data_IF_103311644590
#
_entry.id   IF_103311644590
#
_cell.length_a   1.000
_cell.length_b   1.000
_cell.length_c   1.000
_cell.angle_alpha   90.00
_cell.angle_beta   90.00
_cell.angle_gamma   90.00
#
_symmetry.space_group_name_H-M   'P 1'
#
loop_
_entity.id
_entity.type
_entity.pdbx_description
1 polymer ?
#
# COMPACT_ATOMS: atom_id res chain seq x y z
N UNK A 1 22.18 51.75 9.95
CA UNK A 1 21.97 49.87 10.41
C UNK A 1 20.21 49.95 11.30
N UNK A 2 20.10 50.26 11.62
CA UNK A 2 18.29 50.07 12.59
C UNK A 2 17.34 50.14 11.29
N UNK A 3 17.42 51.48 10.53
CA UNK A 3 16.80 51.78 9.48
C UNK A 3 16.27 50.00 8.10
N UNK A 4 17.63 49.71 8.07
CA UNK A 4 17.96 48.75 7.26
C UNK A 4 17.24 47.49 7.74
N UNK A 5 17.45 47.20 8.79
CA UNK A 5 16.67 46.17 9.68
C UNK A 5 15.30 46.22 9.51
N UNK A 6 14.69 47.82 9.55
CA UNK A 6 13.36 47.50 9.66
C UNK A 6 12.50 47.48 8.27
N UNK A 7 13.61 47.76 7.73
CA UNK A 7 13.40 47.19 5.72
C UNK A 7 13.27 46.40 5.69
N UNK A 8 14.27 45.35 6.26
CA UNK A 8 14.38 44.31 5.88
C UNK A 8 13.16 43.24 6.20
N UNK A 9 12.61 43.30 7.67
CA UNK A 9 11.36 42.75 8.32
C UNK A 9 10.50 43.09 7.36
N UNK A 10 10.24 44.63 7.39
CA UNK A 10 9.15 44.66 6.34
C UNK A 10 8.69 44.04 5.20
N UNK A 11 9.91 44.20 4.26
CA UNK A 11 10.24 43.14 3.16
C UNK A 11 9.82 41.55 3.41
N UNK A 12 10.30 41.55 4.09
CA UNK A 12 9.98 39.65 4.54
C UNK A 12 8.76 39.54 4.87
N UNK A 13 8.04 40.22 6.11
CA UNK A 13 6.50 40.24 6.28
C UNK A 13 5.63 40.46 5.46
N UNK A 14 6.03 40.80 4.11
CA UNK A 14 5.13 41.42 2.52
C UNK A 14 5.73 39.98 1.46
N UNK A 15 6.73 39.14 2.01
CA UNK A 15 7.12 38.11 1.20
C UNK A 15 7.49 38.65 -0.33
N UNK A 16 8.34 40.24 -0.09
CA UNK A 16 8.93 40.52 -0.82
C UNK A 16 10.50 40.00 -1.12
N UNK A 17 11.08 39.55 -1.99
CA UNK A 17 12.34 38.79 -2.34
C UNK A 17 13.36 40.44 -2.27
N UNK A 18 14.23 40.14 -1.62
CA UNK A 18 15.21 41.37 -1.68
C UNK A 18 17.23 40.97 -1.49
N UNK A 19 18.14 41.87 -1.81
CA UNK A 19 19.25 41.66 -1.87
C UNK A 19 19.75 42.68 -1.22
N UNK A 20 20.53 42.17 -0.01
CA UNK A 20 21.12 43.17 0.92
C UNK A 20 22.48 43.21 0.63
N UNK A 21 23.27 44.19 -0.02
CA UNK A 21 24.61 44.82 -0.01
C UNK A 21 25.13 46.31 0.41
N UNK A 22 26.16 45.67 1.34
CA UNK A 22 26.90 47.19 1.65
C UNK A 22 27.94 48.03 0.40
N UNK A 23 26.91 48.85 -0.38
CA UNK A 23 27.88 49.13 -1.52
C UNK A 23 28.99 50.41 -1.06
N UNK A 24 29.14 50.96 0.24
CA UNK A 24 29.83 52.42 0.37
C UNK A 24 31.11 51.40 1.40
N UNK A 25 31.88 50.02 1.51
CA UNK A 25 32.65 49.77 1.91
C UNK A 25 32.99 49.80 3.26
N UNK A 26 34.39 50.48 3.66
CA UNK A 26 34.51 51.09 5.06
C UNK A 26 33.99 52.54 5.24
N UNK A 27 32.98 53.46 4.62
CA UNK A 27 32.98 54.46 4.61
C UNK A 27 31.18 54.84 5.68
N UNK A 28 31.01 55.79 5.79
CA UNK A 28 29.89 55.55 6.93
C UNK A 28 28.59 55.85 6.48
N UNK A 29 28.96 55.92 5.36
CA UNK A 29 27.31 56.46 4.15
C UNK A 29 27.60 56.53 2.92
N UNK A 30 26.71 56.61 1.97
CA UNK A 30 26.97 57.12 0.43
C UNK A 30 28.04 58.37 -0.02
N UNK A 31 27.13 59.36 0.49
CA UNK A 31 27.93 60.78 0.51
C UNK A 31 28.94 60.68 0.50
N UNK A 32 29.52 60.24 2.24
CA UNK A 32 31.02 59.76 2.10
C UNK A 32 32.19 59.08 1.43
N UNK A 33 31.29 57.73 0.90
CA UNK A 33 31.93 57.17 -0.17
C UNK A 33 32.16 57.78 -1.78
N UNK A 34 31.20 58.71 -2.10
CA UNK A 34 30.74 59.47 -3.13
C UNK A 34 31.92 60.14 -3.17
N UNK A 35 32.04 61.02 -2.19
CA UNK A 35 32.96 61.96 -1.76
C UNK A 35 34.56 61.53 -2.09
N UNK A 36 34.57 60.37 -1.67
CA UNK A 36 35.59 59.91 -1.62
C UNK A 36 36.08 59.41 -2.74
N UNK A 37 35.59 58.51 -3.40
CA UNK A 37 35.70 57.90 -4.81
C UNK A 37 34.62 57.67 -5.54
N UNK A 38 33.69 58.67 -6.14
CA UNK A 38 33.02 58.31 -7.21
C UNK A 38 32.96 57.54 -8.03
N UNK A 39 34.16 56.96 -8.86
CA UNK A 39 33.99 55.90 -9.33
C UNK A 39 33.89 54.44 -8.83
N UNK A 40 34.72 54.66 -8.29
CA UNK A 40 34.33 52.77 -7.05
C UNK A 40 33.49 53.27 -6.36
N UNK A 41 32.46 54.10 -6.38
CA UNK A 41 31.19 53.87 -5.60
C UNK A 41 30.10 53.45 -6.84
N UNK A 42 30.21 53.76 -8.07
CA UNK A 42 29.36 53.76 -9.00
C UNK A 42 29.85 51.90 -9.59
N UNK A 43 30.81 52.03 -9.64
CA UNK A 43 31.44 50.53 -9.56
C UNK A 43 30.72 49.29 -8.95
N UNK A 44 30.71 49.47 -7.17
CA UNK A 44 30.51 48.61 -6.60
C UNK A 44 28.30 48.58 -6.58
N UNK A 45 27.78 50.06 -6.52
CA UNK A 45 26.53 49.92 -7.12
C UNK A 45 26.13 48.99 -8.32
N UNK A 46 27.07 49.43 -9.39
CA UNK A 46 26.58 48.16 -10.52
C UNK A 46 26.88 46.91 -10.90
N UNK A 47 27.86 46.77 -9.70
CA UNK A 47 27.85 45.06 -9.31
C UNK A 47 26.81 44.71 -8.48
N UNK A 48 26.44 45.37 -7.07
CA UNK A 48 25.35 44.95 -6.65
C UNK A 48 23.93 44.67 -7.53
N UNK A 49 23.77 45.66 -8.48
CA UNK A 49 22.57 45.38 -8.84
C UNK A 49 22.76 44.07 -10.26
N UNK A 50 23.90 43.90 -10.90
CA UNK A 50 24.25 42.87 -11.63
C UNK A 50 23.82 41.13 -10.84
N UNK A 51 24.53 41.56 -9.61
CA UNK A 51 24.62 40.27 -8.42
C UNK A 51 23.07 39.60 -8.08
N UNK A 52 22.11 40.98 -7.81
CA UNK A 52 20.63 40.82 -7.93
C UNK A 52 20.25 40.38 -8.98
N UNK A 53 20.10 40.46 -10.33
CA UNK A 53 19.56 40.76 -11.46
C UNK A 53 20.49 39.04 -12.19
N UNK A 54 21.49 38.47 -11.24
CA UNK A 54 21.65 37.03 -11.55
C UNK A 54 20.87 36.22 -10.51
N UNK A 55 20.94 36.65 -9.09
CA UNK A 55 19.86 35.74 -8.34
C UNK A 55 18.80 35.64 -8.42
N UNK A 56 18.04 36.69 -9.15
CA UNK A 56 16.59 36.37 -9.68
C UNK A 56 16.42 35.80 -10.89
N UNK A 57 17.54 36.01 -11.93
CA UNK A 57 17.60 34.84 -12.81
C UNK A 57 17.95 33.09 -12.72
N UNK A 58 18.85 32.86 -11.66
CA UNK A 58 18.64 31.74 -11.00
C UNK A 58 17.46 31.29 -10.10
N UNK A 59 17.20 31.75 -9.41
CA UNK A 59 15.62 31.82 -8.38
C UNK A 59 14.57 31.49 -9.56
N UNK A 60 14.26 32.27 -10.39
CA UNK A 60 13.40 31.98 -11.39
C UNK A 60 13.45 30.53 -11.84
N UNK A 61 14.77 30.40 -12.64
CA UNK A 61 15.74 29.02 -13.25
C UNK A 61 15.09 27.82 -12.51
N UNK A 62 15.58 28.09 -11.17
CA UNK A 62 14.64 26.95 -10.14
C UNK A 62 13.32 26.83 -10.54
N UNK A 63 12.78 27.45 -10.10
CA UNK A 63 11.22 27.67 -10.07
C UNK A 63 10.55 27.28 -11.24
N UNK A 64 11.10 27.48 -12.62
CA UNK A 64 10.74 27.05 -13.60
C UNK A 64 11.32 25.61 -13.98
N UNK A 65 12.03 25.32 -13.37
CA UNK A 65 12.05 23.53 -13.69
C UNK A 65 11.32 22.56 -12.83
N UNK A 66 10.12 23.32 -12.21
CA UNK A 66 8.91 22.62 -11.84
C UNK A 66 7.94 22.59 -12.51
N UNK A 67 7.74 23.29 -13.85
CA UNK A 67 7.41 23.71 -14.56
C UNK A 67 6.94 22.46 -15.18
N UNK A 68 5.35 21.93 -15.57
CA UNK A 68 5.31 20.59 -16.49
C UNK A 68 5.24 19.96 -17.79
N UNK A 69 5.97 21.30 -18.21
CA UNK A 69 6.48 21.87 -19.51
C UNK A 69 7.78 20.25 -19.74
N UNK A 70 8.31 20.83 -18.60
CA UNK A 70 9.88 20.09 -18.54
C UNK A 70 9.55 18.35 -18.31
N UNK A 71 8.36 18.14 -18.14
CA UNK A 71 7.87 16.60 -18.04
C UNK A 71 7.62 15.76 -19.26
N UNK A 72 6.91 16.56 -20.26
CA UNK A 72 5.70 15.70 -21.01
C UNK A 72 6.95 15.13 -21.62
N UNK A 73 8.14 15.05 -22.16
CA UNK A 73 9.27 14.04 -22.99
C UNK A 73 9.83 13.08 -21.62
N UNK A 74 9.18 13.18 -20.74
CA UNK A 74 9.39 11.95 -19.72
C UNK A 74 8.26 11.14 -19.72
N UNK A 75 7.25 11.97 -19.27
CA UNK A 75 5.71 11.39 -19.12
C UNK A 75 5.46 10.43 -20.56
N UNK A 76 6.00 11.32 -21.96
CA UNK A 76 5.57 10.44 -22.72
C UNK A 76 6.13 9.15 -22.64
N UNK A 77 7.53 9.42 -22.73
CA UNK A 77 8.69 7.85 -22.31
C UNK A 77 7.91 6.98 -20.85
N UNK A 78 7.34 7.31 -20.15
CA UNK A 78 6.70 6.68 -19.36
C UNK A 78 5.40 6.04 -19.85
N UNK A 79 4.40 6.64 -20.68
CA UNK A 79 3.38 6.35 -21.22
C UNK A 79 4.17 5.10 -22.14
N UNK A 80 5.00 5.39 -23.57
CA UNK A 80 5.79 3.90 -23.80
C UNK A 80 6.41 2.82 -23.32
N UNK A 81 7.16 3.03 -22.11
CA UNK A 81 7.44 2.21 -20.84
C UNK A 81 6.15 1.44 -20.32
N UNK A 82 5.27 2.01 -19.82
CA UNK A 82 3.45 1.39 -19.31
C UNK A 82 3.37 0.20 -20.13
N UNK A 83 3.17 0.32 -21.20
CA UNK A 83 2.50 -0.59 -22.53
C UNK A 83 3.45 -2.02 -21.71
N UNK A 84 4.68 -1.92 -21.25
CA UNK A 84 5.29 -3.27 -20.95
C UNK A 84 5.46 -3.47 -19.38
N UNK A 85 4.47 -2.41 -18.62
CA UNK A 85 4.44 -2.94 -17.42
C UNK A 85 2.60 -3.41 -17.14
N UNK A 86 2.80 -4.79 -17.38
CA UNK A 86 1.49 -5.05 -17.03
C UNK A 86 0.87 -5.24 -15.48
N UNK A 87 -0.27 -4.74 -15.19
CA UNK A 87 -0.80 -4.82 -14.19
C UNK A 87 -0.78 -6.13 -13.70
N UNK A 88 -1.01 -6.09 -12.53
CA UNK A 88 -0.87 -8.12 -11.80
C UNK A 88 -2.31 -8.51 -11.44
N UNK A 89 -2.57 -9.20 -12.34
CA UNK A 89 -3.91 -9.83 -12.02
C UNK A 89 -4.23 -10.56 -10.46
N UNK A 90 -4.92 -10.24 -9.76
CA UNK A 90 -5.36 -10.55 -8.48
C UNK A 90 -6.01 -12.56 -8.40
N UNK A 91 -6.25 -13.05 -9.88
CA UNK A 91 -6.40 -14.49 -10.26
C UNK A 91 -8.15 -14.47 -9.43
N UNK A 92 -8.64 -13.37 -9.27
CA UNK A 92 -10.27 -13.29 -9.55
C UNK A 92 -10.76 -12.32 -10.74
N UNK A 93 -11.16 -12.28 -11.25
CA UNK A 93 -11.71 -12.44 -12.86
C UNK A 93 -12.54 -10.67 -12.29
N UNK A 94 -13.67 -11.08 -12.05
CA UNK A 94 -14.30 -10.06 -11.72
C UNK A 94 -13.95 -8.55 -10.43
N UNK A 95 -13.03 -8.82 -9.56
CA UNK A 95 -11.93 -7.86 -8.83
C UNK A 95 -10.99 -7.24 -10.04
N UNK A 96 -10.43 -8.41 -10.86
CA UNK A 96 -9.17 -7.46 -11.74
C UNK A 96 -10.33 -6.53 -12.44
N UNK A 97 -11.55 -7.19 -13.48
CA UNK A 97 -12.45 -5.95 -13.80
C UNK A 97 -12.65 -4.81 -13.27
N UNK A 98 -12.88 -5.18 -12.31
CA UNK A 98 -13.31 -4.08 -11.49
C UNK A 98 -12.17 -2.93 -11.22
N UNK A 99 -11.28 -3.46 -11.26
CA UNK A 99 -9.61 -2.77 -11.03
C UNK A 99 -8.76 -2.68 -12.37
N UNK A 100 -9.88 -2.80 -13.42
CA UNK A 100 -9.07 -2.70 -14.65
C UNK A 100 -7.50 -2.77 -15.43
N UNK A 101 -8.24 -4.40 -14.91
CA UNK A 101 -7.29 -5.54 -15.25
C UNK A 101 -6.25 -5.99 -13.96
N UNK A 102 -6.51 -5.82 -12.80
CA UNK A 102 -5.73 -6.01 -11.98
C UNK A 102 -4.97 -5.16 -10.65
N UNK A 103 -3.94 -5.04 -10.02
CA UNK A 103 -3.31 -4.36 -8.86
C UNK A 103 -1.68 -3.59 -10.42
N UNK A 104 -2.02 -2.39 -10.06
CA UNK A 104 -1.13 -1.16 -9.96
C UNK A 104 -0.33 -0.76 -9.27
N UNK A 105 0.70 -0.07 -9.00
CA UNK A 105 0.90 0.78 -7.89
C UNK A 105 -0.33 1.49 -7.13
N UNK A 106 -0.21 1.48 -5.99
CA UNK A 106 -1.02 1.98 -4.88
C UNK A 106 -1.14 1.41 -4.03
N UNK A 107 -1.74 1.82 -2.75
CA UNK A 107 -2.35 1.33 -1.53
C UNK A 107 -3.54 0.56 -1.82
N UNK A 108 -3.59 -0.38 -1.13
CA UNK A 108 -5.13 -1.09 -1.64
C UNK A 108 -5.48 -1.13 0.05
N UNK A 109 -6.09 -1.22 0.81
CA UNK A 109 -6.93 -1.47 2.09
C UNK A 109 -7.95 -1.99 2.01
N UNK A 110 -7.94 -3.75 2.52
CA UNK A 110 -9.09 -4.69 2.84
C UNK A 110 -9.04 -4.82 4.28
N UNK A 111 -10.61 -4.08 4.14
CA UNK A 111 -11.17 -4.46 5.66
C UNK A 111 -12.33 -5.03 6.01
N UNK A 112 -12.85 -5.68 6.97
CA UNK A 112 -13.81 -6.82 7.24
C UNK A 112 -14.34 -6.76 9.08
N UNK A 113 -14.92 -7.26 9.62
CA UNK A 113 -15.46 -7.55 10.19
C UNK A 113 -14.50 -8.87 11.25
N UNK A 114 -13.86 -9.31 12.37
CA UNK A 114 -13.10 -10.55 12.57
C UNK A 114 -14.40 -12.01 11.73
N UNK A 115 -13.50 -12.54 11.26
CA UNK A 115 -13.66 -14.16 10.44
C UNK A 115 -14.79 -14.30 9.80
N UNK A 116 -14.23 -13.22 8.56
CA UNK A 116 -15.12 -13.04 7.03
C UNK A 116 -14.05 -13.55 6.27
N UNK A 117 -12.62 -13.79 6.70
CA UNK A 117 -11.96 -14.64 5.80
C UNK A 117 -10.51 -13.20 5.23
N UNK A 118 -10.38 -12.40 5.55
CA UNK A 118 -9.93 -11.46 5.08
C UNK A 118 -8.08 -11.78 4.91
N UNK A 119 -7.68 -12.42 5.83
CA UNK A 119 -6.49 -13.20 5.61
C UNK A 119 -6.72 -14.20 4.34
N UNK A 120 -8.00 -15.23 4.73
CA UNK A 120 -7.43 -16.28 3.93
C UNK A 120 -8.16 -15.76 2.04
N UNK A 121 -8.69 -14.66 2.30
CA UNK A 121 -9.40 -13.72 0.59
C UNK A 121 -7.76 -13.32 -0.01
N UNK A 122 -6.94 -12.95 0.99
CA UNK A 122 -5.54 -11.96 0.53
C UNK A 122 -4.75 -13.64 0.07
N UNK A 123 -4.65 -14.07 1.12
CA UNK A 123 -3.60 -15.17 0.96
C UNK A 123 -4.20 -16.18 -0.34
N UNK A 124 -5.47 -16.30 -0.88
CA UNK A 124 -5.83 -16.89 -1.99
C UNK A 124 -5.65 -16.03 -2.90
N UNK A 125 -5.51 -14.83 -3.31
CA UNK A 125 -4.84 -13.95 -3.90
C UNK A 125 -3.46 -14.51 -4.43
N UNK A 126 -2.67 -13.98 -3.19
CA UNK A 126 -1.59 -14.31 -3.02
C UNK A 126 -0.58 -15.11 -3.79
N UNK A 127 -1.60 -16.55 -3.88
CA UNK A 127 -1.16 -17.95 -4.51
C UNK A 127 -1.63 -17.93 -6.03
N UNK A 128 -2.75 -16.87 -5.87
CA UNK A 128 -2.78 -16.62 -7.50
C UNK A 128 -1.86 -16.03 -8.53
N UNK A 129 -1.57 -14.84 -7.83
CA UNK A 129 -0.31 -13.92 -8.17
C UNK A 129 0.92 -14.25 -8.11
N UNK A 130 1.41 -15.68 -7.27
CA UNK A 130 2.49 -16.31 -7.39
C UNK A 130 2.54 -17.00 -8.68
N UNK A 131 1.29 -18.31 -8.51
CA UNK A 131 1.20 -18.85 -10.01
C UNK A 131 1.28 -18.29 -11.39
N UNK A 132 0.79 -17.09 -11.18
CA UNK A 132 1.24 -16.29 -12.03
C UNK A 132 2.62 -15.52 -12.69
N UNK A 133 3.40 -16.13 -11.68
CA UNK A 133 4.96 -15.61 -11.81
C UNK A 133 5.30 -14.92 -10.76
N UNK A 134 4.70 -13.77 -10.38
CA UNK A 134 4.99 -12.71 -10.10
C UNK A 134 5.16 -13.11 -8.40
N UNK A 135 6.50 -12.40 -7.61
CA UNK A 135 7.20 -12.37 -6.56
C UNK A 135 5.98 -11.53 -5.54
N UNK A 136 5.23 -12.61 -4.85
CA UNK A 136 4.63 -11.89 -2.95
C UNK A 136 5.09 -11.98 -1.93
N UNK A 137 5.31 -10.70 -1.13
CA UNK A 137 6.09 -10.67 -0.06
C UNK A 137 5.27 -10.14 1.43
N UNK A 138 5.27 -11.14 2.03
CA UNK A 138 3.65 -11.30 3.03
C UNK A 138 4.41 -11.25 4.29
N UNK A 139 3.84 -9.69 4.85
CA UNK A 139 4.14 -9.35 6.39
C UNK A 139 3.38 -10.40 7.72
N UNK A 140 3.46 -11.36 8.26
CA UNK A 140 2.73 -11.98 8.73
C UNK A 140 2.79 -12.08 10.25
N UNK A 141 1.78 -10.93 11.07
CA UNK A 141 1.91 -10.46 12.36
C UNK A 141 1.05 -11.33 13.05
N UNK A 142 0.16 -12.14 12.55
CA UNK A 142 -0.89 -12.95 13.48
C UNK A 142 -0.77 -14.18 13.25
N UNK A 143 -0.46 -14.94 12.21
CA UNK A 143 -0.33 -16.16 11.39
C UNK A 143 0.84 -16.70 11.47
N UNK A 144 1.57 -17.94 11.52
CA UNK A 144 2.73 -18.51 10.91
C UNK A 144 3.10 -18.91 9.72
N UNK A 145 3.94 -19.25 9.48
CA UNK A 145 4.37 -19.78 7.86
C UNK A 145 3.85 -20.74 7.16
N UNK A 146 4.33 -21.86 8.74
CA UNK A 146 3.15 -23.24 8.74
C UNK A 146 1.97 -22.97 8.39
N UNK A 147 0.91 -21.94 9.03
CA UNK A 147 -0.54 -22.11 9.24
C UNK A 147 -0.63 -21.37 7.76
N UNK A 148 -0.39 -20.34 7.42
CA UNK A 148 -0.26 -20.03 6.09
C UNK A 148 -0.40 -20.91 4.64
N UNK A 149 0.50 -21.79 5.06
CA UNK A 149 1.35 -22.68 3.97
C UNK A 149 0.09 -23.71 3.91
N UNK A 150 -0.42 -24.27 5.55
CA UNK A 150 -1.22 -25.39 5.14
C UNK A 150 -2.86 -24.61 4.92
N UNK A 151 -3.39 -23.38 5.20
CA UNK A 151 -4.15 -22.77 4.02
C UNK A 151 -4.71 -23.14 2.93
N UNK A 152 -2.87 -22.46 2.30
CA UNK A 152 -2.98 -22.96 0.78
C UNK A 152 -2.67 -24.61 0.11
N UNK A 153 -2.59 -24.91 0.96
CA UNK A 153 -2.28 -26.71 0.48
C UNK A 153 -3.55 -27.26 0.84
N UNK A 154 -5.05 -26.36 1.77
CA UNK A 154 -5.88 -27.02 1.76
C UNK A 154 -7.13 -26.64 0.83
N UNK A 155 -6.71 -25.42 0.51
CA UNK A 155 -7.20 -24.80 -0.57
C UNK A 155 -6.96 -25.98 -1.93
N UNK A 156 -5.81 -25.94 -2.14
CA UNK A 156 -5.42 -26.74 -3.38
C UNK A 156 -5.94 -27.88 -3.19
N UNK A 157 -5.98 -28.64 -2.28
CA UNK A 157 -6.65 -30.14 -1.82
C UNK A 157 -8.33 -30.15 -2.48
N UNK A 158 -9.20 -29.08 -2.05
CA UNK A 158 -10.15 -28.84 -2.49
C UNK A 158 -10.61 -28.62 -4.18
N UNK A 159 -9.61 -27.52 -4.55
CA UNK A 159 -9.13 -27.70 -5.82
C UNK A 159 -9.29 -28.57 -7.16
N UNK A 160 -8.61 -29.62 -6.46
CA UNK A 160 -8.00 -30.64 -6.98
C UNK A 160 -9.45 -31.47 -6.98
N UNK A 161 -10.19 -31.39 -6.28
CA UNK A 161 -11.31 -32.62 -5.95
C UNK A 161 -12.73 -32.11 -6.75
N UNK A 162 -12.60 -30.97 -6.46
CA UNK A 162 -13.85 -29.71 -6.98
C UNK A 162 -14.28 -30.39 -8.11
N UNK A 163 -13.89 -30.68 -9.10
CA UNK A 163 -14.18 -30.62 -10.62
C UNK A 163 -14.36 -32.07 -10.91
N UNK A 164 -14.28 -32.96 -10.11
CA UNK A 164 -14.49 -34.62 -9.84
C UNK A 164 -15.64 -34.92 -8.94
N UNK A 165 -16.30 -33.85 -8.28
CA UNK A 165 -17.28 -34.22 -7.32
C UNK A 165 -16.73 -35.12 -6.12
N UNK A 166 -15.59 -35.25 -6.06
CA UNK A 166 -14.87 -35.60 -4.48
C UNK A 166 -14.44 -35.06 -3.52
N UNK A 167 -14.76 -34.25 -2.91
CA UNK A 167 -14.45 -33.15 -2.47
C UNK A 167 -14.37 -33.62 -0.94
N UNK A 168 -15.11 -34.81 -0.61
CA UNK A 168 -14.95 -35.63 0.34
C UNK A 168 -12.99 -36.11 0.75
N UNK A 169 -12.45 -36.12 -0.58
CA UNK A 169 -10.85 -36.51 -0.42
C UNK A 169 -10.18 -34.80 0.03
N UNK A 170 -10.93 -33.65 0.21
CA UNK A 170 -10.25 -32.80 0.19
C UNK A 170 -10.19 -32.80 2.16
N UNK A 171 -8.85 -31.89 2.13
CA UNK A 171 -8.29 -31.53 3.70
C UNK A 171 -8.83 -30.34 4.27
N UNK A 172 -9.01 -29.99 5.46
CA UNK A 172 -8.45 -28.62 6.02
C UNK A 172 -7.56 -28.48 6.67
N UNK A 173 -6.91 -27.46 6.59
CA UNK A 173 -5.68 -27.04 6.91
C UNK A 173 -4.99 -27.58 8.69
N UNK A 174 -5.65 -28.10 9.04
CA UNK A 174 -6.14 -28.53 10.56
C UNK A 174 -5.92 -30.19 10.58
N UNK A 175 -6.51 -30.62 8.98
CA UNK A 175 -6.65 -31.61 8.58
C UNK A 175 -5.21 -32.00 8.33
N UNK A 176 -4.24 -31.57 7.86
CA UNK A 176 -3.22 -31.66 6.80
C UNK A 176 -2.38 -31.69 7.75
N UNK A 177 -2.31 -30.58 8.88
CA UNK A 177 -1.16 -30.61 10.01
C UNK A 177 -0.94 -30.84 11.23
N UNK A 178 -2.27 -32.27 11.42
CA UNK A 178 -2.72 -32.96 12.40
C UNK A 178 -2.03 -34.27 12.19
N UNK A 179 -0.86 -34.75 12.80
CA UNK A 179 -0.01 -35.83 12.25
C UNK A 179 -1.32 -37.40 12.49
N UNK A 180 -1.49 -37.61 13.54
CA UNK A 180 -2.47 -38.30 14.37
C UNK A 180 -3.77 -38.60 12.97
N UNK A 181 -4.19 -37.42 13.05
CA UNK A 181 -5.48 -37.49 11.64
C UNK A 181 -5.00 -38.07 10.61
N UNK A 182 -3.58 -37.64 9.91
CA UNK A 182 -2.76 -37.97 8.40
C UNK A 182 -2.81 -39.43 8.24
N UNK A 183 -2.63 -40.03 9.44
CA UNK A 183 -2.19 -41.46 9.54
C UNK A 183 -3.31 -42.24 9.46
N UNK A 184 -4.41 -41.72 9.97
CA UNK A 184 -6.22 -42.53 9.52
C UNK A 184 -6.09 -42.13 8.35
N UNK A 185 -5.84 -41.88 7.32
CA UNK A 185 -6.57 -41.03 6.12
C UNK A 185 -5.91 -42.08 5.14
N UNK A 186 -7.23 -42.32 4.22
CA UNK A 186 -6.86 -43.45 3.27
C UNK A 186 -5.59 -43.10 2.24
N UNK A 187 -5.36 -44.29 1.52
CA UNK A 187 -4.17 -43.87 0.46
C UNK A 187 -4.45 -42.80 -0.78
N UNK A 188 -5.76 -42.64 -1.13
CA UNK A 188 -6.26 -41.47 -2.10
C UNK A 188 -6.42 -40.55 -1.19
N UNK A 189 -6.47 -39.95 -0.07
CA UNK A 189 -6.62 -38.98 0.83
C UNK A 189 -5.38 -38.29 0.83
N UNK A 190 -4.43 -39.12 0.74
CA UNK A 190 -2.95 -38.86 1.21
C UNK A 190 -2.38 -38.77 -0.30
N UNK A 191 -3.05 -39.28 -1.82
CA UNK A 191 -2.37 -38.72 -2.73
C UNK A 191 -2.82 -37.56 -3.42
N UNK A 192 -4.04 -36.80 -3.01
CA UNK A 192 -4.55 -35.85 -2.96
C UNK A 192 -3.88 -34.82 -2.37
N UNK A 193 -3.56 -34.86 -0.63
CA UNK A 193 -2.52 -34.06 0.00
C UNK A 193 -1.34 -33.99 -0.90
N UNK A 194 -0.74 -35.13 -1.49
CA UNK A 194 0.58 -34.98 -1.73
C UNK A 194 0.63 -34.12 -3.05
N UNK A 195 -0.30 -34.48 -4.17
CA UNK A 195 -0.32 -33.68 -4.74
C UNK A 195 -0.44 -32.49 -4.81
N UNK A 196 -1.20 -31.73 -3.51
CA UNK A 196 -1.65 -30.39 -3.07
C UNK A 196 0.08 -29.79 -3.14
N UNK A 197 0.60 -30.61 -2.51
CA UNK A 197 1.66 -29.95 -1.77
C UNK A 197 2.63 -29.92 -3.23
N UNK A 198 2.68 -30.13 -4.07
CA UNK A 198 3.45 -30.34 -5.64
C UNK A 198 3.35 -29.15 -6.44
N UNK A 199 1.42 -29.16 -6.41
CA UNK A 199 1.24 -27.97 -6.63
C UNK A 199 1.53 -26.66 -6.42
N UNK A 200 1.53 -26.77 -4.82
CA UNK A 200 1.51 -25.43 -4.02
C UNK A 200 3.50 -25.39 -4.24
N UNK A 201 3.92 -26.89 -4.16
CA UNK A 201 5.47 -26.06 -4.41
C UNK A 201 6.42 -25.55 -6.14
N UNK A 202 5.14 -25.56 -7.30
CA UNK A 202 5.38 -25.25 -8.09
C UNK A 202 5.84 -23.86 -8.01
N UNK A 203 4.90 -22.98 -7.15
CA UNK A 203 4.60 -21.38 -7.17
C UNK A 203 5.49 -20.60 -6.13
N UNK A 204 5.50 -22.00 -4.62
CA UNK A 204 5.99 -21.47 -3.36
C UNK A 204 7.73 -20.72 -3.59
N UNK A 205 8.42 -20.78 -4.66
CA UNK A 205 9.40 -19.85 -4.88
C UNK A 205 8.63 -18.57 -5.36
N UNK A 206 7.89 -17.86 -5.38
CA UNK A 206 7.51 -16.77 -5.61
C UNK A 206 6.33 -16.50 -3.99
N UNK A 207 6.67 -16.74 -3.32
CA UNK A 207 5.84 -16.12 -1.97
C UNK A 207 7.17 -16.29 -1.03
N UNK A 208 7.26 -15.24 -0.26
CA UNK A 208 8.38 -14.87 0.56
C UNK A 208 7.46 -14.41 1.96
N UNK A 209 7.44 -15.19 3.05
CA UNK A 209 6.78 -14.82 4.33
C UNK A 209 7.71 -14.55 5.09
N UNK A 210 7.45 -13.35 6.29
CA UNK A 210 8.13 -12.81 7.27
C UNK A 210 7.28 -12.68 8.30
N UNK A 211 7.86 -13.38 9.17
CA UNK A 211 6.79 -13.91 10.32
C UNK A 211 7.67 -12.62 11.97
N UNK A 212 6.60 -12.05 11.96
CA UNK A 212 6.68 -10.57 12.58
C UNK A 212 6.20 -10.80 14.06
N UNK A 213 6.22 -11.40 14.76
CA UNK A 213 5.22 -10.82 16.29
C UNK A 213 5.67 -9.65 17.15
N UNK A 214 4.76 -8.32 16.91
CA UNK A 214 5.23 -7.52 17.32
C UNK A 214 6.25 -6.33 16.78
N UNK A 215 7.47 -7.02 16.35
CA UNK A 215 8.91 -6.32 15.73
C UNK A 215 8.56 -5.66 14.37
N UNK A 216 7.76 -6.18 13.38
CA UNK A 216 8.13 -5.16 12.73
C UNK A 216 6.92 -4.01 12.20
N UNK A 217 7.53 -3.16 11.72
CA UNK A 217 7.36 -1.94 12.18
C UNK A 217 7.41 -1.36 10.14
N UNK A 218 6.40 -0.38 9.82
CA UNK A 218 6.81 0.34 8.57
C UNK A 218 8.39 0.75 8.03
N UNK A 219 9.00 0.47 9.13
CA UNK A 219 10.55 0.51 8.18
C UNK A 219 11.48 -0.54 7.68
N UNK A 220 10.83 -1.79 8.88
CA UNK A 220 11.47 -3.25 8.26
C UNK A 220 10.40 -3.10 7.32
N UNK A 221 9.66 -2.97 6.97
CA UNK A 221 8.49 -3.42 5.75
C UNK A 221 9.25 -2.58 4.44
N UNK A 222 9.28 -1.53 4.58
CA UNK A 222 10.27 -0.82 3.59
C UNK A 222 11.88 -1.47 2.98
N UNK A 223 12.77 -1.64 4.14
CA UNK A 223 14.04 -1.93 4.18
C UNK A 223 14.08 -4.07 3.39
N UNK A 224 13.24 -4.46 3.85
CA UNK A 224 13.04 -5.81 3.20
C UNK A 224 12.39 -5.47 2.23
N UNK A 225 11.39 -4.81 1.56
CA UNK A 225 11.01 -4.74 0.15
C UNK A 225 11.99 -4.02 -0.72
N UNK A 226 12.89 -3.58 -0.35
CA UNK A 226 14.18 -2.92 -0.86
C UNK A 226 15.64 -4.05 -1.14
N UNK A 227 15.84 -4.34 0.29
CA UNK A 227 16.03 -5.74 0.09
C UNK A 227 15.89 -7.01 -0.75
N UNK A 228 14.35 -6.98 -1.37
CA UNK A 228 14.00 -8.38 -2.49
C UNK A 228 14.11 -7.64 -3.29
N UNK A 229 13.93 -6.65 -3.43
CA UNK A 229 14.16 -5.69 -5.08
C UNK A 229 15.49 -5.96 -5.17
N UNK A 230 16.75 -5.64 -4.30
CA UNK A 230 18.11 -5.75 -4.75
C UNK A 230 18.79 -7.22 -5.21
N UNK A 231 18.09 -8.13 -4.42
CA UNK A 231 18.62 -9.50 -4.94
C UNK A 231 17.87 -10.24 -5.96
N UNK A 232 16.64 -10.09 -6.17
CA UNK A 232 15.75 -10.52 -7.26
C UNK A 232 16.07 -9.79 -8.27
N UNK A 233 15.94 -8.73 -7.94
CA UNK A 233 15.78 -7.70 -9.41
C UNK A 233 14.21 -7.60 -9.64
N UNK A 234 13.17 -8.35 -9.13
CA UNK A 234 11.65 -8.29 -9.14
C UNK A 234 10.98 -7.24 -8.14
N UNK A 235 9.81 -6.90 -8.58
CA UNK A 235 9.14 -6.03 -7.71
C UNK A 235 7.98 -6.60 -7.21
N UNK A 236 8.02 -6.64 -5.74
CA UNK A 236 6.82 -7.93 -5.18
C UNK A 236 5.72 -7.38 -5.19
N UNK A 237 4.54 -7.80 -5.22
CA UNK A 237 3.25 -7.79 -4.25
C UNK A 237 3.21 -7.87 -2.66
N UNK A 238 3.48 -6.39 -2.03
CA UNK A 238 3.77 -6.87 -0.94
C UNK A 238 2.41 -6.84 -0.01
N UNK A 239 1.94 -7.51 0.89
CA UNK A 239 0.75 -7.40 1.61
C UNK A 239 1.44 -7.43 2.91
N UNK A 240 0.39 -6.98 3.93
CA UNK A 240 0.51 -6.86 5.37
C UNK A 240 -0.91 -7.38 6.11
N UNK A 241 -0.58 -8.17 7.08
CA UNK A 241 -1.64 -8.79 7.93
C UNK A 241 -1.38 -8.82 9.40
N UNK A 242 -1.79 -7.84 9.88
CA UNK A 242 -2.74 -6.50 9.82
C UNK A 242 -2.54 -5.31 10.07
N UNK A 243 -2.76 -4.05 9.61
CA UNK A 243 -2.12 -3.02 10.25
C UNK A 243 -2.20 -2.61 11.43
N UNK A 244 -2.94 -3.10 12.69
CA UNK A 244 -3.06 -2.94 13.66
C UNK A 244 -1.88 -3.17 14.28
N UNK A 245 -1.50 -4.58 14.42
CA UNK A 245 -0.32 -4.96 14.92
C UNK A 245 1.25 -4.61 14.61
N UNK A 246 1.23 -3.88 13.61
CA UNK A 246 2.13 -3.30 13.45
C UNK A 246 3.13 -2.37 14.59
N UNK A 247 4.03 -2.32 14.84
CA UNK A 247 5.28 -1.80 15.80
C UNK A 247 5.18 -0.10 15.87
N UNK A 248 4.51 0.72 16.56
CA UNK A 248 4.62 2.11 16.86
C UNK A 248 5.97 2.70 16.01
N UNK A 249 5.26 3.50 15.08
CA UNK A 249 6.40 4.18 14.74
C UNK A 249 7.12 5.20 15.41
N UNK A 250 6.59 5.49 16.54
CA UNK A 250 7.28 6.12 17.89
C UNK A 250 6.53 5.82 18.92
N UNK A 251 7.17 5.47 19.67
CA UNK A 251 6.65 5.35 21.50
C UNK A 251 5.76 6.28 22.08
N UNK A 252 6.11 7.42 21.49
CA UNK A 252 5.59 9.07 22.64
C UNK A 252 4.06 9.20 21.43
N UNK A 253 3.90 8.90 20.31
CA UNK A 253 2.69 9.22 19.51
C UNK A 253 1.92 7.95 20.01
N UNK A 254 0.53 8.71 20.10
CA UNK A 254 -0.71 8.23 19.97
C UNK A 254 -0.70 7.32 19.19
N UNK A 255 -2.20 5.72 19.32
CA UNK A 255 -2.35 5.36 18.29
C UNK A 255 -2.40 5.35 17.00
N UNK A 256 -3.43 6.36 16.83
CA UNK A 256 -3.81 7.32 16.02
C UNK A 256 -2.68 7.68 15.25
N UNK A 257 -1.97 8.38 15.91
CA UNK A 257 -0.66 9.26 15.30
C UNK A 257 0.34 8.27 14.58
N UNK A 258 0.63 7.00 15.38
CA UNK A 258 1.35 6.05 14.65
C UNK A 258 0.49 5.24 13.50
N UNK A 259 -0.66 4.97 13.54
CA UNK A 259 -1.19 4.41 12.13
C UNK A 259 -1.59 5.60 10.88
N UNK A 260 -1.41 7.08 11.41
CA UNK A 260 -1.28 7.84 10.30
C UNK A 260 0.51 7.34 9.64
N UNK A 261 1.37 7.76 10.46
CA UNK A 261 2.50 7.85 10.04
C UNK A 261 3.25 6.23 9.08
N UNK A 262 2.24 5.20 9.48
CA UNK A 262 2.55 3.34 9.05
C UNK A 262 1.70 3.85 7.86
N UNK A 263 0.78 4.39 7.96
CA UNK A 263 -0.27 4.57 6.33
C UNK A 263 0.41 5.11 5.42
N UNK A 264 0.97 6.64 5.49
CA UNK A 264 1.30 7.44 4.59
C UNK A 264 2.82 6.50 4.17
N UNK A 265 3.66 5.79 5.37
CA UNK A 265 4.82 5.28 4.80
C UNK A 265 4.54 3.97 4.12
N UNK A 266 3.45 3.28 4.47
CA UNK A 266 3.37 2.07 3.08
C UNK A 266 2.85 2.61 1.97
N UNK A 267 2.25 4.20 2.04
CA UNK A 267 1.91 4.90 0.45
C UNK A 267 3.21 5.29 -0.13
N UNK A 268 4.29 5.30 0.32
CA UNK A 268 5.45 5.75 -0.23
C UNK A 268 6.11 4.62 -0.16
N UNK A 269 6.09 3.50 0.11
CA UNK A 269 6.54 2.57 -0.40
C UNK A 269 6.58 1.88 -2.27
N UNK A 270 4.72 1.97 -1.89
CA UNK A 270 4.48 1.78 -3.08
C UNK A 270 4.35 2.54 -3.95
N UNK A 271 4.23 3.90 -3.48
CA UNK A 271 5.14 5.26 -5.02
C UNK A 271 6.61 4.88 -5.44
N UNK A 272 7.53 5.10 -4.38
CA UNK A 272 8.98 5.29 -4.62
C UNK A 272 9.34 3.70 -5.38
N UNK A 273 8.78 2.72 -5.26
CA UNK A 273 9.13 1.19 -5.62
C UNK A 273 8.09 0.97 -6.82
N UNK A 274 7.42 2.01 -7.34
CA UNK A 274 6.22 1.35 -8.06
C UNK A 274 5.76 -0.02 -8.13
N UNK A 275 5.05 -0.23 -7.03
CA UNK A 275 4.41 -1.32 -6.48
C UNK A 275 3.27 -1.74 -5.65
N UNK A 276 2.77 -2.91 -5.80
CA UNK A 276 1.49 -2.45 -5.16
C UNK A 276 1.49 -2.81 -3.30
N UNK A 277 1.14 -2.00 -2.59
CA UNK A 277 0.87 -2.68 -1.67
C UNK A 277 -0.69 -2.65 -0.79
N UNK A 278 -0.78 -3.84 -0.28
CA UNK A 278 -1.84 -4.45 0.12
C UNK A 278 -2.12 -4.65 1.83
N UNK A 279 -2.59 -3.94 2.21
CA UNK A 279 -2.37 -4.25 4.09
C UNK A 279 -4.28 -4.43 4.18
N UNK A 280 -4.12 -5.32 4.78
CA UNK A 280 -5.91 -5.59 5.77
C UNK A 280 -6.02 -4.63 6.79
N UNK A 281 -6.72 -4.68 7.33
CA UNK A 281 -7.59 -3.40 8.55
C UNK A 281 -8.67 -3.85 9.02
N UNK A 282 -8.74 -4.30 10.54
CA UNK A 282 -10.28 -4.77 10.86
C UNK A 282 -10.93 -3.80 11.28
N UNK A 283 -12.20 -3.94 10.95
CA UNK A 283 -13.30 -2.72 11.20
C UNK A 283 -13.47 -2.18 12.84
N UNK A 284 -13.85 -1.49 13.12
CA UNK A 284 -14.51 -0.64 14.34
C UNK A 284 -15.54 -1.75 14.77
N UNK A 285 -15.87 -1.86 16.30
CA UNK A 285 -16.53 -2.67 16.23
C UNK A 285 -18.28 -2.40 16.36
N UNK A 286 -18.29 -0.93 16.19
CA UNK A 286 -20.10 0.12 15.87
C UNK A 286 -19.73 -0.26 14.63
N UNK A 287 -19.31 -0.23 13.40
CA UNK A 287 -19.32 -0.61 11.89
C UNK A 287 -19.93 -2.57 11.94
N UNK A 288 -19.85 -3.24 12.84
CA UNK A 288 -20.81 -4.87 13.08
C UNK A 288 -22.10 -5.19 12.50
N UNK A 289 -22.58 -3.63 12.50
CA UNK A 289 -24.13 -4.02 12.11
C UNK A 289 -24.43 -2.79 10.67
N UNK A 290 -25.14 -3.42 10.00
CA UNK A 290 -25.34 -2.76 8.33
C UNK A 290 -24.04 -3.01 7.59
N UNK A 291 -24.45 -2.41 6.24
CA UNK A 291 -23.31 -2.34 5.42
C UNK A 291 -22.39 -1.65 5.56
N UNK A 292 -21.48 -1.81 4.92
CA UNK A 292 -19.88 -1.54 4.84
C UNK A 292 -19.51 -0.26 4.15
N UNK A 293 -19.08 0.65 5.44
CA UNK A 293 -18.57 1.70 5.06
C UNK A 293 -17.36 2.77 4.96
N UNK A 294 -16.74 3.55 4.19
CA UNK A 294 -15.90 3.96 3.99
C UNK A 294 -15.13 4.13 6.24
N UNK A 295 -16.61 5.11 6.34
CA UNK A 295 -16.49 4.98 8.11
C UNK A 295 -16.20 3.76 8.99
N UNK A 296 -15.72 2.35 8.55
CA UNK A 296 -15.53 1.48 9.28
C UNK A 296 -14.27 1.84 9.27
N UNK A 297 -13.40 1.75 8.60
CA UNK A 297 -12.11 2.03 8.76
C UNK A 297 -11.29 3.54 9.61
N UNK A 298 -12.34 3.97 10.66
CA UNK A 298 -12.21 4.92 11.40
C UNK A 298 -11.96 5.14 12.86
N UNK A 299 -10.63 4.34 12.65
CA UNK A 299 -9.24 4.48 13.50
C UNK A 299 -8.61 5.18 13.32
N UNK A 300 -8.25 5.57 11.94
CA UNK A 300 -7.93 6.73 11.09
C UNK A 300 -8.22 6.79 9.74
N UNK A 301 -8.27 8.51 9.93
CA UNK A 301 -8.97 9.49 8.80
C UNK A 301 -7.80 9.04 7.42
N UNK A 302 -6.72 8.51 7.87
CA UNK A 302 -5.47 8.83 7.04
C UNK A 302 -5.85 7.01 5.96
N UNK A 303 -6.13 6.63 6.69
CA UNK A 303 -6.57 5.00 5.99
C UNK A 303 -7.59 5.14 4.82
N UNK A 304 -8.35 6.11 4.76
CA UNK A 304 -9.32 6.47 3.50
C UNK A 304 -8.73 7.39 3.15
N UNK A 305 -8.24 8.94 3.62
CA UNK A 305 -7.45 9.41 2.70
C UNK A 305 -6.11 8.97 1.77
N UNK A 306 -5.54 8.00 2.43
CA UNK A 306 -4.21 7.69 1.80
C UNK A 306 -4.07 6.95 0.72
N UNK A 307 -5.52 6.02 1.33
CA UNK A 307 -5.71 4.72 0.31
C UNK A 307 -5.94 4.90 -1.02
N UNK A 308 -5.40 4.47 -2.12
CA UNK A 308 -5.91 4.62 -3.78
C UNK A 308 -7.06 3.42 -3.76
N UNK A 309 -7.20 2.49 -3.35
CA UNK A 309 -8.25 1.48 -2.92
C UNK A 309 -8.78 1.07 -1.69
N UNK A 310 -9.83 1.16 -1.71
CA UNK A 310 -10.65 0.64 -0.60
C UNK A 310 -11.29 -0.10 -0.48
N UNK A 311 -11.56 -1.29 0.23
CA UNK A 311 -12.30 -2.54 0.00
C UNK A 311 -12.85 -2.76 1.00
N UNK A 312 -14.22 -3.06 1.11
CA UNK A 312 -14.95 -3.50 2.51
C UNK A 312 -15.21 -5.26 2.20
N UNK A 313 -15.12 -6.15 3.37
CA UNK A 313 -15.79 -7.47 3.42
C UNK A 313 -16.68 -7.53 4.18
N UNK A 314 -18.46 -7.98 3.37
CA UNK A 314 -19.14 -7.82 4.00
C UNK A 314 -19.97 -9.12 4.03
N UNK A 315 -20.76 -10.24 4.59
CA UNK A 315 -22.14 -11.20 4.42
C UNK A 315 -22.99 -10.52 3.62
N UNK A 316 -23.35 -10.84 2.55
CA UNK A 316 -24.22 -10.66 1.83
C UNK A 316 -25.53 -10.46 2.58
N UNK A 317 -25.95 -9.32 1.64
CA UNK A 317 -27.14 -8.68 2.28
C UNK A 317 -27.04 -7.99 3.72
N UNK A 318 -25.99 -7.37 4.08
CA UNK A 318 -25.27 -6.82 5.56
C UNK A 318 -26.35 -5.48 5.46
N UNK A 319 -26.82 -4.88 4.43
CA UNK A 319 -27.58 -3.92 4.10
C UNK A 319 -29.26 -4.03 4.64
N UNK A 320 -29.72 -5.36 4.97
CA UNK A 320 -30.99 -5.48 5.27
C UNK A 320 -30.86 -5.74 6.92
N UNK A 321 -31.55 -5.84 7.64
CA UNK A 321 -31.83 -6.67 9.55
C UNK A 321 -31.49 -8.22 9.18
N UNK A 322 -30.11 -8.58 8.77
CA UNK A 322 -30.05 -10.11 8.86
C UNK A 322 -29.16 -10.09 10.12
N UNK A 323 -29.25 -11.53 10.72
CA UNK A 323 -28.32 -11.97 11.51
C UNK A 323 -27.04 -12.88 11.35
N UNK A 324 -25.96 -11.54 11.51
CA UNK A 324 -24.81 -11.58 11.03
C UNK A 324 -24.06 -13.00 11.87
N UNK A 325 -24.93 -13.33 13.24
CA UNK A 325 -23.70 -14.20 13.53
C UNK A 325 -24.52 -15.41 12.90
N UNK A 326 -24.98 -15.66 12.37
CA UNK A 326 -25.83 -17.09 12.09
C UNK A 326 -25.50 -17.50 10.47
N UNK A 327 -25.08 -15.93 9.56
CA UNK A 327 -24.74 -15.94 8.96
C UNK A 327 -23.05 -16.47 8.83
N UNK A 328 -22.63 -16.29 9.55
CA UNK A 328 -21.31 -16.45 9.83
C UNK A 328 -21.25 -18.23 10.41
N UNK A 329 -21.97 -18.88 10.90
CA UNK A 329 -22.40 -19.98 10.80
C UNK A 329 -22.25 -20.63 9.62
N UNK A 330 -22.40 -20.40 8.19
CA UNK A 330 -22.74 -21.04 7.32
C UNK A 330 -21.64 -21.79 6.52
N UNK A 331 -21.80 -22.83 5.46
CA UNK A 331 -20.74 -23.22 5.03
C UNK A 331 -21.04 -23.64 3.64
N UNK A 332 -20.98 -23.66 2.88
CA UNK A 332 -20.15 -22.28 1.96
C UNK A 332 -20.99 -20.87 2.74
N UNK A 333 -20.39 -20.04 2.50
CA UNK A 333 -21.17 -18.41 3.25
C UNK A 333 -21.05 -17.49 2.16
N UNK A 334 -21.81 -16.74 1.72
CA UNK A 334 -21.90 -15.71 0.65
C UNK A 334 -21.31 -14.31 1.42
N UNK A 335 -20.10 -13.88 0.34
CA UNK A 335 -19.41 -12.44 0.84
C UNK A 335 -19.73 -11.69 -0.15
N UNK A 336 -20.07 -10.32 0.30
CA UNK A 336 -19.94 -9.33 -0.70
C UNK A 336 -18.30 -8.65 -0.26
N UNK A 337 -17.66 -8.31 -1.60
CA UNK A 337 -16.72 -7.54 -1.68
C UNK A 337 -16.96 -5.95 -1.87
N UNK A 338 -17.01 -4.98 -1.47
CA UNK A 338 -17.32 -3.87 -2.13
C UNK A 338 -15.98 -2.91 -2.48
N UNK A 339 -16.15 -2.31 -3.87
CA UNK A 339 -14.95 -1.21 -3.56
C UNK A 339 -15.53 -0.03 -3.21
N UNK A 340 -15.33 0.54 -2.10
CA UNK A 340 -15.59 1.76 -1.36
C UNK A 340 -15.07 3.07 -1.87
N UNK A 341 -13.56 2.83 -2.07
CA UNK A 341 -13.01 3.82 -2.97
C UNK A 341 -11.91 3.34 -3.89
N UNK A 342 -12.17 3.80 -5.45
CA UNK A 342 -11.27 3.49 -6.18
C UNK A 342 -11.07 5.10 -6.65
N UNK A 343 -9.22 5.43 -6.45
CA UNK A 343 -8.85 6.89 -7.22
C UNK A 343 -9.22 6.95 -9.04
N UNK A 344 -8.83 5.91 -9.16
CA UNK A 344 -8.35 5.71 -11.08
C UNK A 344 -9.70 4.99 -11.63
N UNK A 345 -11.13 4.75 -10.54
CA UNK A 345 -12.39 3.99 -11.31
C UNK A 345 -13.53 4.03 -10.68
N UNK A 346 -14.48 3.40 -10.72
CA UNK A 346 -15.99 3.58 -10.06
C UNK A 346 -15.65 2.98 -8.95
N UNK A 347 -16.50 3.42 -7.95
CA UNK A 347 -16.42 3.11 -7.20
C UNK A 347 -18.05 2.72 -6.48
N UNK A 348 -18.28 1.69 -5.55
CA UNK A 348 -19.68 1.33 -5.08
C UNK A 348 -20.05 0.15 -5.86
N UNK A 349 -18.82 -0.29 -6.39
CA UNK A 349 -18.86 -1.73 -7.31
C UNK A 349 -19.09 -2.82 -5.98
N UNK A 350 -20.36 -4.13 -6.06
CA UNK A 350 -20.25 -5.14 -5.27
C UNK A 350 -19.98 -6.28 -5.92
N UNK A 351 -19.07 -6.86 -5.79
CA UNK A 351 -18.53 -8.39 -6.14
C UNK A 351 -19.02 -9.36 -5.08
N UNK A 352 -20.02 -10.22 -5.74
CA UNK A 352 -19.89 -11.55 -4.79
C UNK A 352 -19.48 -12.75 -4.97
N UNK A 353 -19.17 -13.41 -4.02
CA UNK A 353 -18.08 -14.52 -3.39
C UNK A 353 -18.90 -15.27 -3.05
N UNK A 354 -18.41 -17.46 -2.60
CA UNK A 354 -18.79 -17.74 -2.26
C UNK A 354 -17.59 -18.49 -0.98
N UNK A 355 -17.86 -18.51 0.00
CA UNK A 355 -16.59 -18.41 0.73
C UNK A 355 -16.86 -19.96 1.47
N UNK A 356 -16.06 -20.58 0.80
CA UNK A 356 -15.90 -22.06 1.60
C UNK A 356 -14.90 -22.25 3.11
N UNK A 357 -15.45 -22.34 4.08
CA UNK A 357 -14.49 -21.87 5.31
C UNK A 357 -13.67 -23.26 5.64
N UNK A 358 -14.05 -24.18 5.42
CA UNK A 358 -13.27 -25.46 5.78
C UNK A 358 -11.86 -25.60 5.24
N UNK A 359 -12.39 -25.41 3.37
CA UNK A 359 -10.94 -25.28 2.82
C UNK A 359 -10.34 -23.88 2.24
N UNK A 360 -10.83 -22.77 3.13
CA UNK A 360 -9.94 -22.13 2.72
C UNK A 360 -10.43 -20.90 1.37
N UNK A 361 -11.29 -21.56 0.67
CA UNK A 361 -11.81 -21.13 -0.84
C UNK A 361 -12.50 -19.94 -1.08
N UNK A 362 -12.24 -18.84 -1.40
CA UNK A 362 -13.13 -18.34 -2.19
C UNK A 362 -13.67 -18.39 -3.89
N UNK A 363 -14.38 -18.25 -3.91
CA UNK A 363 -15.13 -18.47 -5.53
C UNK A 363 -15.79 -17.21 -5.78
N UNK A 364 -15.92 -16.74 -6.93
CA UNK A 364 -17.07 -15.84 -7.79
C UNK A 364 -18.37 -16.47 -8.18
N UNK A 365 -19.18 -15.75 -7.74
CA UNK A 365 -20.55 -16.17 -7.93
C UNK A 365 -21.63 -15.20 -9.47
#
# INVERSE_FOLDING_TARGET
EAAAGKLTEGLKSLNIAFYKRNPYGDHKDANEALIADRQALTAEIQEAEQEAGDLRREERREYLKNSTANYIAAFINDIDSSVNTPCIPTGFNKLDIALDGGLYEGLYVIGAISSLGKTTFITQAADQIAKAGNDVLIFSMEMARSELMAKSISRETYQLTLPKGETWKAKTARGITAGKRYQEYRQEEKEVIYKAIREYAAYAKNIFIIEGAGEVGAKQIRETTEKHISITGRRPVVIIDYLQILSPYNERYTDKQNMDKVVLELKRISRDHKLPVIAISSFNRMSYKGEVKEEAFKESGTIEYSSDILIGLQVKGADKDINITEEKKKNPRDIELVILKNRNGATGITLLYSYNTLFNHFSEI
#
